data_IF_355783348449
#
_entry.id   IF_355783348449
#
_cell.length_a   1.000
_cell.length_b   1.000
_cell.length_c   1.000
_cell.angle_alpha   90.00
_cell.angle_beta   90.00
_cell.angle_gamma   90.00
#
_symmetry.space_group_name_H-M   'P 1'
#
loop_
_entity.id
_entity.type
_entity.pdbx_description
1 polymer ?
#
# COMPACT_ATOMS: atom_id res chain seq x y z
N UNK A 1 34.68 -65.46 27.16
CA UNK A 1 34.24 -64.45 27.90
C UNK A 1 33.89 -62.86 26.90
N UNK A 2 32.73 -62.77 26.20
CA UNK A 2 32.64 -61.94 25.28
C UNK A 2 31.83 -61.04 25.95
N UNK A 3 32.15 -59.65 25.99
CA UNK A 3 31.89 -58.66 26.49
C UNK A 3 30.86 -57.86 25.48
N UNK A 4 29.62 -57.83 25.41
CA UNK A 4 28.99 -57.03 25.02
C UNK A 4 29.18 -55.75 25.05
N UNK A 5 29.49 -54.99 24.23
CA UNK A 5 29.69 -53.09 24.41
C UNK A 5 28.51 -52.99 23.84
N UNK A 6 26.72 -52.55 24.26
CA UNK A 6 25.78 -51.67 24.43
C UNK A 6 26.32 -50.22 23.94
N UNK A 7 25.86 -50.25 22.46
CA UNK A 7 25.65 -48.50 21.82
C UNK A 7 24.50 -47.54 22.61
N UNK A 8 25.54 -46.34 23.34
CA UNK A 8 24.57 -45.15 23.89
C UNK A 8 23.65 -44.96 22.53
N UNK A 9 22.40 -45.23 22.62
CA UNK A 9 21.56 -44.24 21.96
C UNK A 9 21.47 -42.57 22.22
N UNK A 10 22.36 -41.87 21.66
CA UNK A 10 22.14 -40.27 22.73
C UNK A 10 20.63 -40.16 21.76
N UNK A 11 19.77 -40.09 22.42
CA UNK A 11 18.77 -38.93 21.93
C UNK A 11 18.91 -37.73 22.01
N UNK A 12 19.16 -37.05 20.90
CA UNK A 12 18.83 -36.17 20.63
C UNK A 12 17.80 -34.95 20.74
N UNK A 13 17.25 -34.39 21.93
CA UNK A 13 16.70 -33.47 21.91
C UNK A 13 16.64 -32.65 21.12
N UNK A 14 15.52 -32.99 20.25
CA UNK A 14 15.59 -31.53 19.15
C UNK A 14 14.52 -30.94 19.83
N UNK A 15 15.16 -29.89 20.75
CA UNK A 15 14.23 -28.34 21.17
C UNK A 15 13.51 -27.73 20.04
N UNK A 16 12.47 -28.28 19.73
CA UNK A 16 11.64 -27.79 18.71
C UNK A 16 11.98 -26.03 19.19
N UNK A 17 12.64 -25.00 18.64
CA UNK A 17 12.51 -23.47 18.81
C UNK A 17 10.86 -23.31 17.92
N UNK A 18 9.59 -23.63 19.01
CA UNK A 18 8.62 -22.67 18.67
C UNK A 18 8.43 -21.30 18.41
N UNK A 19 8.20 -21.03 17.82
CA UNK A 19 8.31 -19.48 17.40
C UNK A 19 7.06 -19.07 18.13
N UNK A 20 7.37 -18.04 18.75
CA UNK A 20 6.47 -17.39 19.34
C UNK A 20 5.23 -16.97 18.74
N UNK A 21 3.89 -17.23 18.88
CA UNK A 21 3.08 -17.05 18.01
C UNK A 21 2.90 -15.24 17.58
N UNK A 22 2.60 -15.41 17.17
CA UNK A 22 2.39 -14.23 16.13
C UNK A 22 1.74 -13.19 17.10
N UNK A 23 2.47 -11.64 17.26
CA UNK A 23 1.49 -10.69 17.87
C UNK A 23 -0.26 -10.47 17.65
N UNK A 24 -0.68 -9.97 18.65
CA UNK A 24 -2.11 -9.66 18.34
C UNK A 24 -2.06 -8.42 17.57
N UNK A 25 -2.94 -8.48 16.52
CA UNK A 25 -3.30 -6.99 16.21
C UNK A 25 -3.68 -5.98 16.45
N UNK A 26 -3.41 -4.87 16.48
CA UNK A 26 -4.15 -3.69 17.04
C UNK A 26 -5.58 -3.67 17.26
N UNK A 27 -6.02 -3.06 18.13
CA UNK A 27 -7.67 -2.77 18.02
C UNK A 27 -8.14 -1.95 16.95
N UNK A 28 -7.89 -1.05 16.39
CA UNK A 28 -7.64 -0.48 15.03
C UNK A 28 -7.34 -1.31 13.99
N UNK A 29 -8.62 -1.04 13.04
CA UNK A 29 -8.09 -2.23 11.44
C UNK A 29 -7.34 -1.21 10.49
N UNK A 30 -6.65 -2.08 10.06
CA UNK A 30 -5.32 -2.21 8.63
C UNK A 30 -6.34 -0.65 7.89
N UNK A 31 -7.42 -0.89 7.24
CA UNK A 31 -8.19 0.08 6.58
C UNK A 31 -7.73 1.78 7.32
N UNK A 32 -8.78 1.39 8.40
CA UNK A 32 -8.56 2.97 9.42
C UNK A 32 -7.28 3.18 9.44
N UNK A 33 -5.82 2.46 10.08
CA UNK A 33 -4.70 3.24 10.54
C UNK A 33 -4.08 3.33 9.09
N UNK A 34 -4.39 2.56 8.26
CA UNK A 34 -3.94 3.14 7.08
C UNK A 34 -4.29 4.86 6.17
N UNK A 35 -5.10 4.87 6.68
CA UNK A 35 -6.48 6.64 6.35
C UNK A 35 -6.17 7.54 7.44
N UNK A 36 -5.36 7.10 8.04
CA UNK A 36 -5.23 8.18 9.63
C UNK A 36 -3.71 8.42 9.58
N UNK A 37 -2.72 7.91 8.62
CA UNK A 37 -1.53 7.88 9.01
C UNK A 37 -0.68 7.16 9.89
N UNK A 38 -1.39 6.25 10.80
CA UNK A 38 -1.04 5.47 12.01
C UNK A 38 -0.18 4.62 11.41
N UNK A 39 1.22 4.66 11.02
CA UNK A 39 2.53 3.59 10.63
C UNK A 39 2.61 2.46 12.18
N UNK A 40 2.42 3.55 13.37
CA UNK A 40 2.65 1.97 14.30
C UNK A 40 1.63 1.26 14.19
N UNK A 41 0.39 1.51 14.30
CA UNK A 41 -0.57 0.35 14.12
C UNK A 41 -0.59 -0.54 12.69
N UNK A 42 -0.84 0.27 11.82
CA UNK A 42 0.28 -0.64 10.27
C UNK A 42 1.35 -1.82 10.39
N UNK A 43 2.18 -1.37 10.82
CA UNK A 43 3.48 -2.29 11.06
C UNK A 43 3.21 -3.71 12.17
N UNK A 44 2.54 -3.09 13.46
CA UNK A 44 1.59 -4.14 14.42
C UNK A 44 1.03 -4.87 13.75
N UNK A 45 0.32 -4.69 12.48
CA UNK A 45 -0.77 -5.70 11.69
C UNK A 45 -0.12 -6.53 10.71
N UNK A 46 1.22 -5.75 10.36
CA UNK A 46 2.18 -6.52 9.57
C UNK A 46 2.88 -7.71 9.99
N UNK A 47 3.40 -7.33 11.16
CA UNK A 47 3.89 -8.06 12.59
C UNK A 47 2.62 -9.65 12.94
N UNK A 48 1.52 -9.02 13.03
CA UNK A 48 0.54 -10.17 13.51
C UNK A 48 -0.07 -10.50 11.88
N UNK A 49 0.54 -10.62 11.06
CA UNK A 49 0.41 -11.61 9.55
C UNK A 49 -1.03 -10.93 9.22
N UNK A 50 -1.38 -10.07 9.29
CA UNK A 50 -3.19 -9.48 8.78
C UNK A 50 -2.62 -9.41 7.46
N UNK A 51 -3.82 -10.21 6.89
CA UNK A 51 -4.36 -9.68 5.85
C UNK A 51 -3.73 -8.44 5.28
N UNK A 52 -3.06 -7.88 4.22
CA UNK A 52 -2.62 -7.03 3.64
C UNK A 52 -3.78 -6.38 2.75
N UNK A 53 -3.98 -7.33 2.10
CA UNK A 53 -4.98 -7.27 0.87
C UNK A 53 -6.65 -7.37 0.95
N UNK A 54 -6.97 -6.81 2.26
CA UNK A 54 -8.48 -7.13 2.73
C UNK A 54 -8.16 -5.76 2.05
N UNK A 55 -10.15 -5.26 0.85
CA UNK A 55 -10.63 -4.53 1.15
C UNK A 55 -11.76 -3.57 1.95
N UNK A 56 -11.76 -2.23 1.42
CA UNK A 56 -12.47 -1.75 2.96
C UNK A 56 -13.73 -2.09 2.86
N UNK A 57 -14.64 -2.29 3.86
CA UNK A 57 -14.93 -3.29 3.92
C UNK A 57 -17.11 -2.26 3.51
N UNK A 58 -16.52 -1.16 3.73
CA UNK A 58 -17.96 -0.21 3.40
C UNK A 58 -18.45 -0.36 2.07
N UNK A 59 -19.93 -1.18 2.05
CA UNK A 59 -20.62 -0.72 0.67
C UNK A 59 -19.99 0.64 0.14
N UNK A 60 -20.31 1.45 0.54
CA UNK A 60 -20.24 3.29 -0.41
C UNK A 60 -18.59 3.76 -0.34
N UNK A 61 -17.90 2.71 0.60
CA UNK A 61 -16.22 3.28 0.04
C UNK A 61 -15.72 2.96 -1.39
N UNK A 62 -14.39 3.19 -1.73
CA UNK A 62 -14.03 2.61 -2.65
C UNK A 62 -13.06 1.61 -2.85
N UNK A 63 -13.60 0.18 -1.82
CA UNK A 63 -12.69 -0.98 -1.98
C UNK A 63 -11.58 -1.16 -1.81
N UNK A 64 -10.97 0.21 -1.60
CA UNK A 64 -9.48 0.30 -1.75
C UNK A 64 -8.67 -0.89 -0.67
N UNK A 65 -7.63 -0.81 -1.26
CA UNK A 65 -7.05 -2.10 0.27
C UNK A 65 -6.37 -0.64 1.06
N UNK A 66 -5.47 -1.09 1.95
CA UNK A 66 -4.38 -0.09 2.79
C UNK A 66 -3.30 0.32 1.66
N UNK A 67 -2.71 -0.55 1.39
CA UNK A 67 -1.96 0.30 0.15
C UNK A 67 -2.31 1.11 -0.78
N UNK A 68 -3.48 0.99 -1.49
CA UNK A 68 -3.83 1.95 -1.98
C UNK A 68 -4.89 3.18 -1.49
N UNK A 69 -5.11 3.01 -0.17
CA UNK A 69 -5.34 4.45 0.26
C UNK A 69 -4.11 5.37 1.25
N UNK A 70 -3.09 4.53 1.49
CA UNK A 70 -2.14 5.52 1.71
C UNK A 70 -1.16 5.79 0.58
N UNK A 71 -1.44 5.44 -0.73
CA UNK A 71 -1.12 5.92 -1.88
C UNK A 71 -1.74 7.19 -2.16
N UNK A 72 -2.96 6.99 -1.74
CA UNK A 72 -4.12 7.73 -2.29
C UNK A 72 -3.54 9.42 -1.17
N UNK A 73 -3.59 9.07 -0.03
CA UNK A 73 -3.32 9.62 1.11
C UNK A 73 -2.05 10.25 0.99
N UNK A 74 -0.71 9.97 0.42
CA UNK A 74 0.27 10.56 0.22
C UNK A 74 1.81 9.65 1.75
N UNK A 75 0.87 8.89 2.24
CA UNK A 75 1.50 7.98 3.65
C UNK A 75 2.73 7.35 3.10
N UNK A 76 3.62 7.94 2.79
CA UNK A 76 4.61 7.35 2.13
C UNK A 76 5.87 6.04 3.05
N UNK A 77 5.99 7.03 4.17
CA UNK A 77 6.18 5.27 5.08
C UNK A 77 5.42 4.16 4.97
N UNK A 78 4.32 4.11 5.15
CA UNK A 78 2.43 3.48 5.33
C UNK A 78 3.07 2.42 4.29
N UNK A 79 2.75 3.22 2.67
CA UNK A 79 2.95 2.73 1.56
C UNK A 79 4.00 1.86 1.73
N UNK A 80 5.33 2.03 1.52
CA UNK A 80 6.89 1.79 1.66
C UNK A 80 6.61 0.31 2.56
N UNK A 81 5.81 0.42 4.03
CA UNK A 81 5.90 -0.68 4.95
C UNK A 81 4.83 -2.11 4.75
N UNK A 82 3.71 -1.27 3.64
CA UNK A 82 2.89 -2.37 3.36
C UNK A 82 3.53 -3.19 2.27
N UNK A 83 4.38 -2.31 1.26
CA UNK A 83 4.72 -2.84 -0.13
C UNK A 83 6.30 -4.32 0.65
N UNK A 84 6.63 -3.66 1.26
CA UNK A 84 7.72 -4.33 2.38
C UNK A 84 7.20 -5.48 2.71
N UNK A 85 6.20 -5.59 3.67
CA UNK A 85 5.22 -6.16 4.42
C UNK A 85 4.80 -7.59 3.36
N UNK A 86 4.27 -7.16 1.73
CA UNK A 86 3.91 -8.28 0.79
C UNK A 86 2.60 -8.03 0.28
N UNK A 87 2.29 -6.80 0.89
CA UNK A 87 1.20 -6.12 0.12
C UNK A 87 1.19 -6.27 -1.47
N UNK A 88 0.17 -6.84 -1.75
CA UNK A 88 -0.38 -6.36 -3.55
C UNK A 88 -0.03 -5.48 -4.24
N UNK A 89 0.56 -4.61 -4.82
CA UNK A 89 1.36 -3.69 -5.56
C UNK A 89 0.17 -3.50 -6.38
N UNK A 90 -0.68 -4.23 -7.25
CA UNK A 90 -1.39 -3.98 -8.23
C UNK A 90 -3.07 -4.48 -7.98
N UNK A 91 -3.92 -4.39 -6.56
CA UNK A 91 -4.10 -5.47 -5.83
C UNK A 91 -5.80 -3.46 -6.02
N UNK A 92 -6.50 -3.58 -7.56
CA UNK A 92 -7.50 -1.97 -7.85
C UNK A 92 -8.36 -2.50 -6.88
N UNK A 93 -9.26 -0.98 -6.93
CA UNK A 93 -10.33 -0.65 -6.05
C UNK A 93 -11.00 -0.96 -6.88
N UNK A 94 -13.02 -0.24 -6.50
CA UNK A 94 -14.24 -0.97 -7.87
C UNK A 94 -13.67 -0.02 -8.65
N UNK A 95 -12.73 1.50 -8.92
CA UNK A 95 -13.14 2.05 -9.94
C UNK A 95 -11.73 0.96 -10.89
N UNK A 96 -11.22 0.33 -10.69
CA UNK A 96 -10.04 0.01 -11.02
C UNK A 96 -9.09 0.51 -11.16
N UNK A 97 -8.78 1.02 -10.08
CA UNK A 97 -7.47 1.80 -10.06
C UNK A 97 -6.40 1.24 -9.18
N UNK A 98 -5.33 1.52 -9.70
CA UNK A 98 -3.96 0.27 -8.53
C UNK A 98 -3.38 1.40 -7.68
N UNK A 99 -2.83 0.73 -6.64
CA UNK A 99 -2.12 1.82 -5.86
C UNK A 99 -0.91 2.79 -7.04
N UNK A 100 -0.65 2.20 -8.23
CA UNK A 100 0.11 3.12 -8.90
C UNK A 100 -0.73 4.00 -10.12
N UNK A 101 -1.89 4.28 -9.86
CA UNK A 101 -2.91 5.47 -10.45
C UNK A 101 -3.23 6.61 -9.40
N UNK A 102 -3.40 5.61 -8.25
CA UNK A 102 -3.45 6.64 -7.18
C UNK A 102 -2.06 7.64 -6.45
N UNK A 103 -1.36 6.83 -6.51
CA UNK A 103 0.19 7.54 -6.24
C UNK A 103 0.55 8.47 -7.62
N UNK A 104 0.37 8.16 -8.46
CA UNK A 104 0.96 9.28 -10.02
C UNK A 104 -0.10 9.97 -10.00
N UNK A 105 -1.58 10.12 -10.08
CA UNK A 105 -2.47 10.95 -9.94
C UNK A 105 -2.21 11.94 -8.95
N UNK A 106 -2.00 11.55 -7.52
CA UNK A 106 -1.51 12.87 -6.83
C UNK A 106 -0.48 13.20 -6.37
N UNK A 107 0.79 12.66 -7.21
CA UNK A 107 1.99 13.17 -7.90
C UNK A 107 2.97 13.05 -6.19
N UNK A 108 2.79 11.56 -6.07
CA UNK A 108 3.98 11.28 -4.89
C UNK A 108 4.39 10.24 -5.47
N UNK A 109 6.29 10.82 -6.19
CA UNK A 109 7.22 10.08 -6.88
C UNK A 109 7.50 8.97 -5.66
N UNK A 110 7.85 9.03 -4.30
CA UNK A 110 8.43 8.37 -3.61
C UNK A 110 7.97 6.68 -3.62
N UNK A 111 6.62 7.39 -3.37
CA UNK A 111 5.37 5.84 -3.69
C UNK A 111 5.45 5.47 -5.26
N UNK A 112 5.31 5.93 -5.87
CA UNK A 112 5.37 5.88 -6.91
C UNK A 112 6.46 4.53 -7.85
N UNK A 113 7.64 5.49 -7.09
CA UNK A 113 9.49 4.72 -7.28
C UNK A 113 8.86 3.20 -6.73
N UNK A 114 8.45 3.15 -5.57
CA UNK A 114 8.34 2.25 -4.20
C UNK A 114 7.37 0.61 -5.73
N UNK A 115 7.04 1.47 -5.66
CA UNK A 115 5.39 0.22 -6.20
C UNK A 115 6.25 0.01 -7.74
N UNK A 116 6.78 0.50 -8.34
CA UNK A 116 7.37 -0.13 -9.68
C UNK A 116 8.55 -0.83 -9.30
N UNK A 117 9.82 -0.49 -7.94
CA UNK A 117 10.61 -1.69 -8.09
C UNK A 117 10.01 -2.76 -7.07
N UNK A 118 9.19 -2.57 -6.88
CA UNK A 118 7.90 -4.22 -6.22
C UNK A 118 7.56 -4.58 -7.15
N UNK A 119 7.55 -3.98 -8.92
CA UNK A 119 7.07 -4.58 -10.07
C UNK A 119 5.81 -4.41 -10.19
N UNK A 120 5.15 -3.16 -9.54
CA UNK A 120 3.73 -2.84 -10.52
C UNK A 120 3.66 -2.49 -11.76
N UNK A 121 2.65 -3.29 -12.02
CA UNK A 121 2.39 -3.17 -13.81
C UNK A 121 1.92 -1.39 -14.15
N UNK A 122 2.66 -0.99 -14.91
CA UNK A 122 2.38 0.52 -15.84
C UNK A 122 1.79 0.44 -16.73
N UNK A 123 0.98 -0.57 -17.37
CA UNK A 123 0.01 -0.49 -18.50
C UNK A 123 -1.47 -1.08 -17.56
N UNK A 124 -1.66 -1.03 -16.85
CA UNK A 124 -2.82 -1.34 -15.75
C UNK A 124 -4.01 -0.23 -16.69
N UNK A 125 -5.00 -0.52 -16.51
CA UNK A 125 -6.26 0.38 -17.43
C UNK A 125 -7.10 0.31 -16.39
N UNK A 126 -7.33 1.61 -15.72
CA UNK A 126 -8.57 1.62 -14.70
C UNK A 126 -10.09 1.50 -15.56
N UNK A 127 -10.98 1.46 -15.11
CA UNK A 127 -11.93 1.60 -15.13
C UNK A 127 -12.45 3.14 -16.76
N UNK A 128 -12.11 4.11 -16.34
CA UNK A 128 -12.10 4.98 -17.25
C UNK A 128 -11.10 4.62 -18.37
N UNK A 129 -10.75 3.80 -18.50
CA UNK A 129 -9.28 3.28 -19.60
C UNK A 129 -8.63 4.01 -19.66
N UNK A 130 -8.10 4.82 -18.47
CA UNK A 130 -6.45 5.40 -18.51
C UNK A 130 -5.91 4.58 -18.21
N UNK A 131 -4.36 4.61 -17.83
CA UNK A 131 -3.31 4.44 -17.34
C UNK A 131 -2.92 5.20 -16.09
N UNK A 132 -1.60 4.89 -15.44
CA UNK A 132 -1.20 5.64 -14.57
C UNK A 132 -0.31 6.90 -15.02
N UNK A 133 0.03 6.47 -16.21
CA UNK A 133 0.70 8.02 -16.87
C UNK A 133 -0.25 8.70 -17.66
N UNK A 134 -1.34 8.00 -18.55
CA UNK A 134 -2.21 8.83 -18.72
C UNK A 134 -2.91 9.75 -17.73
N UNK A 135 -3.06 9.31 -16.71
CA UNK A 135 -3.47 10.03 -15.75
C UNK A 135 -3.04 11.42 -15.28
N UNK A 136 -1.99 11.61 -15.21
CA UNK A 136 -0.62 12.63 -15.34
C UNK A 136 -0.52 13.39 -16.07
N UNK A 137 -0.64 12.76 -17.59
CA UNK A 137 -0.08 13.79 -18.72
C UNK A 137 -1.14 14.37 -19.22
N UNK A 138 -2.86 14.21 -18.38
CA UNK A 138 -4.21 15.14 -18.55
C UNK A 138 -3.83 16.68 -18.77
N UNK A 139 -3.80 17.62 -19.37
CA UNK A 139 -3.75 19.09 -19.22
C UNK A 139 -4.51 19.34 -17.90
N UNK A 140 -3.42 20.51 -17.62
CA UNK A 140 -3.42 20.65 -16.59
C UNK A 140 -4.67 21.68 -15.69
N UNK A 141 -5.23 22.54 -16.77
CA UNK A 141 -6.33 22.79 -16.54
C UNK A 141 -7.72 21.73 -16.70
N UNK A 142 -7.44 20.59 -16.82
CA UNK A 142 -8.69 19.58 -17.11
C UNK A 142 -8.28 18.65 -15.87
N UNK A 143 -7.06 18.38 -15.20
CA UNK A 143 -6.98 17.95 -14.10
C UNK A 143 -6.89 18.66 -12.78
N UNK A 144 -6.70 19.67 -12.98
CA UNK A 144 -7.03 21.12 -11.60
C UNK A 144 -8.72 20.98 -11.55
N UNK A 145 -9.14 21.00 -12.28
CA UNK A 145 -11.15 20.69 -12.14
C UNK A 145 -11.15 19.47 -11.26
N UNK A 146 -10.54 18.05 -11.45
CA UNK A 146 -10.43 16.90 -10.97
C UNK A 146 -10.09 16.92 -9.44
N UNK A 147 -8.67 18.01 -9.44
CA UNK A 147 -8.37 17.62 -8.12
C UNK A 147 -9.47 18.49 -7.25
N UNK A 148 -10.23 19.60 -7.70
CA UNK A 148 -10.91 20.83 -6.99
C UNK A 148 -12.21 19.88 -6.47
N UNK A 149 -12.62 18.84 -7.37
CA UNK A 149 -14.04 18.36 -7.20
C UNK A 149 -13.22 17.44 -5.99
N UNK A 150 -12.08 16.45 -5.85
CA UNK A 150 -12.29 15.45 -4.79
C UNK A 150 -11.69 16.13 -3.63
N UNK A 151 -10.94 17.15 -3.93
CA UNK A 151 -10.39 18.15 -2.23
C UNK A 151 -11.52 18.37 -2.11
N UNK A 152 -12.63 18.73 -2.53
CA UNK A 152 -13.98 19.51 -1.66
C UNK A 152 -14.53 18.32 -1.12
N UNK A 153 -14.46 17.03 -1.73
CA UNK A 153 -15.40 15.81 -1.28
C UNK A 153 -14.56 14.91 -0.30
N UNK A 154 -13.77 14.79 -0.62
CA UNK A 154 -12.44 13.57 0.08
C UNK A 154 -11.34 14.32 1.16
N UNK A 155 -10.74 15.31 0.47
CA UNK A 155 -9.96 15.73 1.26
C UNK A 155 -9.71 16.76 2.46
N UNK A 156 -10.45 17.80 1.71
CA UNK A 156 -10.94 18.88 2.84
C UNK A 156 -11.69 18.31 3.97
N UNK A 157 -12.91 18.00 3.84
CA UNK A 157 -13.51 16.87 5.06
C UNK A 157 -12.82 16.14 5.57
N UNK A 158 -11.77 15.43 5.65
CA UNK A 158 -10.87 14.85 6.23
C UNK A 158 -9.66 15.53 7.01
N UNK A 159 -9.40 16.77 6.43
CA UNK A 159 -8.46 17.64 7.00
C UNK A 159 -7.37 17.42 6.71
N UNK A 160 -7.12 17.01 5.17
CA UNK A 160 -5.68 16.73 4.53
C UNK A 160 -6.22 17.20 2.72
N UNK A 161 -6.26 18.71 3.03
CA UNK A 161 -6.14 19.56 1.97
C UNK A 161 -5.15 19.28 0.82
N UNK A 162 -5.38 19.19 -0.54
CA UNK A 162 -4.60 19.33 -1.49
C UNK A 162 -3.77 20.23 -1.79
N UNK A 163 -2.57 19.73 -1.78
CA UNK A 163 -1.61 21.01 -2.02
C UNK A 163 -1.91 21.26 -3.99
N UNK A 164 -1.98 22.08 -4.83
CA UNK A 164 -1.83 22.17 -6.01
C UNK A 164 -0.97 22.30 -6.65
N UNK A 165 -0.05 23.05 -6.15
CA UNK A 165 1.06 23.77 -6.74
C UNK A 165 2.47 22.59 -6.59
N UNK A 166 2.44 22.03 -5.26
CA UNK A 166 3.20 20.88 -5.27
C UNK A 166 2.88 20.28 -6.35
N UNK A 167 1.46 19.64 -6.61
CA UNK A 167 0.88 18.56 -7.45
C UNK A 167 1.77 19.29 -9.09
N UNK A 168 1.15 20.59 -9.22
CA UNK A 168 1.11 21.10 -10.40
C UNK A 168 2.84 20.71 -11.07
N UNK A 169 3.39 21.16 -9.80
CA UNK A 169 5.01 21.16 -9.56
C UNK A 169 5.82 19.41 -10.24
N UNK A 170 5.35 18.54 -9.45
CA UNK A 170 5.93 17.00 -9.38
C UNK A 170 5.16 16.42 -10.83
N UNK A 171 4.32 16.92 -11.02
CA UNK A 171 3.35 15.80 -12.45
C UNK A 171 4.51 15.94 -13.50
N UNK A 172 5.73 16.73 -13.87
CA UNK A 172 6.97 16.10 -14.65
C UNK A 172 7.38 15.02 -14.31
N UNK A 173 7.92 15.08 -13.03
CA UNK A 173 8.93 14.22 -12.38
C UNK A 173 8.00 12.65 -12.57
N UNK A 174 6.56 12.74 -12.43
CA UNK A 174 6.08 11.41 -11.89
C UNK A 174 5.55 11.13 -13.61
N UNK A 175 5.57 11.73 -14.84
CA UNK A 175 6.36 10.91 -16.01
C UNK A 175 7.36 10.93 -16.52
N UNK A 176 8.25 11.15 -16.16
CA UNK A 176 9.64 10.41 -16.22
C UNK A 176 9.52 9.31 -15.14
N UNK A 177 9.30 9.21 -13.96
CA UNK A 177 9.10 7.70 -13.82
C UNK A 177 8.47 6.83 -14.10
N UNK A 178 7.29 7.44 -15.38
CA UNK A 178 6.67 6.00 -15.19
C UNK A 178 7.15 5.84 -16.81
N UNK A 179 7.51 7.08 -17.36
CA UNK A 179 7.78 6.43 -19.01
C UNK A 179 9.28 5.30 -19.13
#
# INVERSE_FOLDING_TARGET
MKKYIAPIITAALLVGCGEAPPPKPPDVDLITAAAEGNLDAVKQHIAAGTDLNQKDPNPSGAKATALGIAAAFGHTEIAIALIEGGANVDQSDKDGSTPLHSAAFLCYPEIVQALLDKGAFKNVRNNSGSTALESVELPWAVAKGIYEFLDGIIFKPLGAPLDYERIKATRPEIVEILR
#
